data_IF_700109394602
#
_entry.id   IF_700109394602
#
_cell.length_a   1.000
_cell.length_b   1.000
_cell.length_c   1.000
_cell.angle_alpha   90.00
_cell.angle_beta   90.00
_cell.angle_gamma   90.00
#
_symmetry.space_group_name_H-M   'P 1'
#
loop_
_entity.id
_entity.type
_entity.pdbx_description
1 polymer ?
#
# COMPACT_ATOMS: atom_id res chain seq x y z
N UNK A 1 43.93 -18.82 -43.78
CA UNK A 1 43.39 -19.04 -42.38
C UNK A 1 42.81 -18.08 -41.35
N UNK A 2 42.00 -16.56 -42.07
CA UNK A 2 41.27 -15.87 -41.62
C UNK A 2 40.03 -15.43 -41.87
N UNK A 3 39.69 -16.23 -43.06
CA UNK A 3 37.90 -15.93 -43.80
C UNK A 3 36.96 -16.67 -43.23
N UNK A 4 37.56 -17.87 -42.19
CA UNK A 4 36.36 -18.65 -41.35
C UNK A 4 35.80 -17.97 -40.46
N UNK A 5 36.54 -16.68 -39.14
CA UNK A 5 36.76 -16.61 -38.04
C UNK A 5 35.39 -15.52 -37.82
N UNK A 6 35.23 -14.43 -39.29
CA UNK A 6 34.44 -13.56 -39.35
C UNK A 6 32.78 -14.30 -39.91
N UNK A 7 32.71 -15.17 -40.45
CA UNK A 7 31.45 -15.68 -40.56
C UNK A 7 30.24 -16.01 -39.19
N UNK A 8 31.62 -17.01 -38.47
CA UNK A 8 31.17 -17.54 -37.45
C UNK A 8 30.91 -16.68 -36.18
N UNK A 9 31.40 -15.43 -35.90
CA UNK A 9 30.94 -14.45 -34.97
C UNK A 9 29.57 -13.57 -35.39
N UNK A 10 29.48 -13.44 -36.82
CA UNK A 10 28.56 -12.75 -36.81
C UNK A 10 26.99 -13.53 -37.20
N UNK A 11 26.99 -14.94 -37.48
CA UNK A 11 25.84 -16.20 -36.68
C UNK A 11 25.95 -16.09 -35.53
N UNK A 12 26.50 -16.38 -34.70
CA UNK A 12 26.22 -16.08 -33.60
C UNK A 12 26.05 -14.92 -33.05
N UNK A 13 26.41 -13.61 -33.49
CA UNK A 13 25.78 -12.20 -33.02
C UNK A 13 23.73 -12.24 -33.56
N UNK A 14 23.96 -12.95 -34.65
CA UNK A 14 22.63 -12.94 -35.12
C UNK A 14 21.42 -13.82 -34.61
N UNK A 15 22.06 -14.98 -33.74
CA UNK A 15 21.03 -15.94 -33.26
C UNK A 15 21.19 -15.48 -31.76
N UNK A 16 21.97 -14.61 -31.31
CA UNK A 16 21.61 -13.70 -29.83
C UNK A 16 21.26 -13.00 -29.70
N UNK A 17 20.88 -12.01 -30.87
CA UNK A 17 20.00 -10.99 -30.82
C UNK A 17 18.66 -11.67 -31.43
N UNK A 18 18.44 -12.16 -32.31
CA UNK A 18 16.89 -13.07 -32.61
C UNK A 18 16.40 -13.46 -31.19
N UNK A 19 17.34 -15.08 -30.60
CA UNK A 19 17.41 -15.37 -29.26
C UNK A 19 16.31 -14.53 -28.43
N UNK A 20 17.36 -13.35 -28.05
CA UNK A 20 16.72 -12.16 -27.07
C UNK A 20 15.76 -11.40 -26.80
N UNK A 21 15.45 -11.30 -28.31
CA UNK A 21 14.30 -10.52 -29.07
C UNK A 21 12.80 -11.19 -28.53
N UNK A 22 13.29 -12.77 -29.32
CA UNK A 22 12.06 -13.49 -28.59
C UNK A 22 12.24 -13.96 -27.24
N UNK A 23 13.07 -14.57 -26.78
CA UNK A 23 12.68 -14.29 -24.68
C UNK A 23 11.94 -13.55 -24.24
N UNK A 24 12.86 -12.15 -24.73
CA UNK A 24 12.43 -10.76 -23.89
C UNK A 24 10.50 -10.38 -23.97
N UNK A 25 9.71 -10.62 -25.22
CA UNK A 25 8.50 -10.73 -25.77
C UNK A 25 7.91 -12.36 -24.54
N UNK A 26 8.26 -13.46 -24.03
CA UNK A 26 7.82 -14.03 -23.40
C UNK A 26 7.75 -14.61 -22.28
N UNK A 27 9.38 -13.95 -21.67
CA UNK A 27 9.82 -14.33 -20.38
C UNK A 27 8.26 -13.32 -19.48
N UNK A 28 8.05 -14.57 -18.25
CA UNK A 28 6.76 -13.65 -17.32
C UNK A 28 7.15 -13.12 -16.41
N UNK A 29 6.01 -11.85 -16.93
CA UNK A 29 6.07 -11.05 -15.31
C UNK A 29 4.93 -11.13 -14.55
N UNK A 30 5.12 -10.68 -13.38
CA UNK A 30 4.72 -10.65 -12.37
C UNK A 30 4.67 -8.98 -11.17
N UNK A 31 3.65 -8.55 -11.70
CA UNK A 31 2.94 -7.35 -11.31
C UNK A 31 2.48 -7.62 -9.83
N UNK A 32 3.54 -6.75 -8.76
CA UNK A 32 2.87 -6.06 -7.41
C UNK A 32 2.44 -5.22 -7.25
N UNK A 33 1.48 -5.13 -7.15
CA UNK A 33 0.97 -3.67 -6.47
C UNK A 33 1.12 -3.89 -4.53
N UNK A 34 1.84 -2.99 -4.26
CA UNK A 34 2.27 -2.53 -2.99
C UNK A 34 1.15 -1.11 -2.55
N UNK A 35 0.02 -1.19 -1.72
CA UNK A 35 -0.39 -0.46 -1.31
C UNK A 35 -0.55 -0.40 0.17
N UNK A 36 -1.55 0.41 1.05
CA UNK A 36 -1.23 0.82 2.53
C UNK A 36 -1.53 1.93 2.79
N UNK A 37 -2.49 1.83 4.15
CA UNK A 37 -2.79 3.24 4.92
C UNK A 37 -1.75 4.34 5.29
N UNK A 38 -1.65 5.30 5.57
CA UNK A 38 -0.83 6.73 6.28
C UNK A 38 0.27 6.09 7.02
N UNK A 39 0.97 5.90 6.72
CA UNK A 39 2.08 4.80 7.76
C UNK A 39 2.34 4.05 8.33
N UNK A 40 1.51 3.35 7.19
CA UNK A 40 1.70 1.41 7.29
C UNK A 40 2.80 0.57 7.04
N UNK A 41 4.38 1.85 6.29
CA UNK A 41 5.21 1.44 6.22
C UNK A 41 5.83 0.63 4.70
N UNK A 42 4.80 1.34 3.74
CA UNK A 42 5.28 0.51 2.21
C UNK A 42 7.00 0.87 1.87
N UNK A 43 7.26 1.99 2.15
CA UNK A 43 8.60 2.22 2.01
C UNK A 43 9.85 1.43 2.36
N UNK A 44 9.06 1.43 3.60
CA UNK A 44 10.24 -0.16 4.96
C UNK A 44 9.82 -1.34 4.35
N UNK A 45 8.57 -1.75 3.63
CA UNK A 45 8.35 -3.11 3.24
C UNK A 45 8.84 -3.50 2.03
N UNK A 46 8.75 -2.41 0.60
CA UNK A 46 9.71 -2.78 -0.52
C UNK A 46 11.15 -2.63 -0.14
N UNK A 47 11.63 -1.88 0.62
CA UNK A 47 12.97 -1.99 0.30
C UNK A 47 13.98 -3.26 1.17
N UNK A 48 12.88 -3.41 2.34
CA UNK A 48 13.34 -4.99 3.06
C UNK A 48 12.62 -5.84 2.12
N UNK A 49 11.77 -5.82 1.12
CA UNK A 49 11.63 -7.08 0.06
C UNK A 49 12.34 -7.41 -0.57
N UNK A 50 12.61 -6.25 -1.37
CA UNK A 50 14.18 -6.10 -2.54
C UNK A 50 15.14 -6.55 -1.82
N UNK A 51 15.74 -5.78 -0.45
CA UNK A 51 16.95 -6.60 -0.33
C UNK A 51 17.01 -8.30 0.18
N UNK A 52 16.04 -8.66 0.99
CA UNK A 52 15.90 -10.08 1.11
C UNK A 52 15.59 -11.12 0.07
N UNK A 53 15.16 -10.42 -1.38
CA UNK A 53 15.38 -11.51 -2.94
C UNK A 53 16.65 -11.59 -3.17
N UNK A 54 17.01 -10.08 -2.97
CA UNK A 54 18.41 -10.21 -4.14
C UNK A 54 19.24 -11.08 -2.75
N UNK A 55 19.60 -10.64 -1.56
CA UNK A 55 20.30 -11.89 -0.69
C UNK A 55 19.42 -12.51 0.19
N UNK A 56 18.73 -13.87 0.14
CA UNK A 56 17.97 -14.41 0.31
C UNK A 56 18.25 -15.65 1.45
N UNK A 57 19.24 -15.60 2.19
CA UNK A 57 19.96 -16.17 3.32
C UNK A 57 19.00 -16.09 4.27
N UNK A 58 18.58 -14.84 4.76
CA UNK A 58 17.08 -14.77 5.93
C UNK A 58 15.81 -15.06 4.98
N UNK A 59 15.22 -16.11 3.98
CA UNK A 59 14.37 -16.30 3.64
C UNK A 59 14.02 -17.96 3.84
N UNK A 60 13.98 -18.87 4.72
CA UNK A 60 13.99 -19.80 4.95
C UNK A 60 12.68 -20.38 4.21
N UNK A 61 11.95 -20.03 4.37
CA UNK A 61 10.64 -19.95 4.34
C UNK A 61 9.78 -19.57 2.96
N UNK A 62 10.67 -18.78 2.01
CA UNK A 62 10.33 -18.88 0.37
C UNK A 62 10.99 -19.79 0.09
N UNK A 63 9.50 -20.82 -0.28
CA UNK A 63 10.09 -22.05 -1.89
C UNK A 63 10.82 -22.09 -2.38
N UNK A 64 10.66 -21.11 -3.65
CA UNK A 64 11.31 -21.12 -4.68
C UNK A 64 13.10 -20.69 -4.38
N UNK A 65 13.39 -20.44 -2.98
CA UNK A 65 14.69 -19.61 -2.47
C UNK A 65 15.81 -20.34 -3.15
N UNK A 66 15.61 -22.11 -3.45
CA UNK A 66 16.82 -23.17 -3.92
C UNK A 66 16.86 -23.27 -5.31
N UNK A 67 16.12 -22.54 -5.91
CA UNK A 67 15.26 -22.69 -7.35
C UNK A 67 16.47 -21.07 -8.39
N UNK A 68 15.86 -20.16 -7.64
CA UNK A 68 16.16 -18.90 -7.87
C UNK A 68 18.28 -19.14 -7.48
N UNK A 69 18.77 -19.03 -9.07
CA UNK A 69 20.01 -19.22 -9.15
C UNK A 69 20.47 -17.67 -9.05
N UNK A 70 19.89 -16.64 -9.68
CA UNK A 70 20.69 -15.11 -9.99
C UNK A 70 19.53 -14.21 -9.38
N UNK A 71 19.27 -13.31 -8.82
CA UNK A 71 18.10 -12.24 -8.72
C UNK A 71 19.09 -11.07 -8.82
N UNK A 72 18.54 -9.81 -9.69
CA UNK A 72 19.03 -8.83 -9.95
C UNK A 72 18.02 -7.17 -10.18
N UNK A 73 18.29 -6.22 -10.06
CA UNK A 73 17.77 -5.43 -11.13
C UNK A 73 17.84 -4.79 -11.65
N UNK A 74 16.64 -4.19 -12.34
CA UNK A 74 16.75 -4.49 -13.82
C UNK A 74 16.38 -2.48 -14.16
N UNK A 75 16.54 -2.40 -14.98
CA UNK A 75 15.68 -0.43 -15.57
C UNK A 75 14.33 -1.03 -15.67
N UNK A 76 13.17 -0.54 -15.05
CA UNK A 76 11.60 -0.69 -15.23
C UNK A 76 11.25 -0.46 -16.47
N UNK A 77 10.36 -1.08 -16.94
CA UNK A 77 9.54 -0.87 -18.16
C UNK A 77 9.17 0.32 -18.58
N UNK A 78 8.31 1.55 -17.73
CA UNK A 78 7.59 2.61 -17.65
C UNK A 78 8.74 3.77 -17.47
N UNK A 79 9.21 4.43 -18.43
CA UNK A 79 10.00 5.40 -18.66
C UNK A 79 8.97 6.85 -17.76
N UNK A 80 7.54 6.40 -17.87
CA UNK A 80 6.64 7.88 -17.20
C UNK A 80 6.73 7.85 -15.91
N UNK A 81 7.21 6.58 -15.38
CA UNK A 81 6.14 6.34 -13.80
C UNK A 81 7.92 6.52 -13.36
N UNK A 82 7.77 7.48 -11.86
CA UNK A 82 9.08 7.42 -11.31
C UNK A 82 9.49 6.13 -10.65
N UNK A 83 11.06 5.84 -10.60
CA UNK A 83 11.99 4.62 -9.89
C UNK A 83 11.51 4.99 -8.51
N UNK A 84 11.57 3.69 -8.18
CA UNK A 84 11.78 3.25 -6.50
C UNK A 84 12.94 3.74 -6.11
N UNK A 85 12.96 4.77 -5.07
CA UNK A 85 14.49 4.83 -4.85
C UNK A 85 15.07 4.10 -4.05
N UNK A 86 14.92 2.69 -4.66
CA UNK A 86 15.99 1.39 -3.50
C UNK A 86 17.37 1.64 -2.88
N UNK A 87 17.87 2.11 -3.58
CA UNK A 87 19.24 2.35 -3.15
C UNK A 87 19.54 3.30 -2.17
N UNK A 88 19.19 4.66 -1.85
CA UNK A 88 19.03 5.52 -1.10
C UNK A 88 17.96 5.11 0.62
N UNK A 89 16.97 4.36 -0.17
CA UNK A 89 16.03 4.08 1.46
C UNK A 89 16.58 2.43 2.04
N UNK A 90 17.48 2.30 1.44
CA UNK A 90 18.62 0.61 1.89
C UNK A 90 19.43 1.28 2.53
N UNK A 91 20.12 2.63 1.84
CA UNK A 91 21.34 2.85 2.48
C UNK A 91 20.98 4.05 3.50
N UNK A 92 19.72 4.48 3.91
CA UNK A 92 19.58 4.82 4.93
C UNK A 92 19.14 3.73 6.25
N UNK A 93 18.32 2.75 6.12
CA UNK A 93 18.31 1.81 7.27
C UNK A 93 19.28 0.85 7.54
N UNK A 94 20.34 0.90 6.59
CA UNK A 94 21.55 0.14 6.95
C UNK A 94 22.99 1.12 7.42
N UNK A 95 22.44 2.50 7.12
CA UNK A 95 23.30 3.60 7.57
C UNK A 95 24.14 3.26 9.29
N UNK A 96 25.39 3.54 9.68
CA UNK A 96 25.83 3.72 11.18
C UNK A 96 24.36 4.25 11.86
N UNK A 97 24.46 5.58 11.79
CA UNK A 97 23.07 6.36 12.26
C UNK A 97 21.83 5.71 11.43
N UNK A 98 20.95 5.02 11.32
CA UNK A 98 20.14 4.51 11.00
C UNK A 98 18.52 5.11 11.04
N UNK A 99 17.91 5.23 10.29
CA UNK A 99 16.64 6.26 9.93
C UNK A 99 15.88 5.73 9.09
N UNK A 100 14.61 5.90 9.40
CA UNK A 100 13.04 5.60 8.73
C UNK A 100 12.94 6.31 7.15
N UNK A 101 12.72 6.13 6.03
CA UNK A 101 13.23 6.90 4.82
C UNK A 101 11.32 7.03 4.89
N UNK A 102 11.53 8.20 4.46
CA UNK A 102 10.26 9.11 4.03
C UNK A 102 9.30 8.30 3.54
N UNK A 103 8.03 8.97 3.07
CA UNK A 103 7.02 8.06 2.97
C UNK A 103 6.80 8.52 1.30
N UNK A 104 6.61 7.72 0.67
CA UNK A 104 6.55 8.12 -0.78
C UNK A 104 4.93 8.96 -1.05
N UNK A 105 5.19 9.76 -1.88
CA UNK A 105 3.94 10.61 -2.04
C UNK A 105 3.52 10.66 -3.47
N UNK A 106 3.70 9.77 -4.34
CA UNK A 106 3.52 9.36 -5.60
C UNK A 106 3.61 8.03 -5.98
N UNK A 107 2.95 7.79 -7.27
CA UNK A 107 3.35 6.23 -7.69
C UNK A 107 4.43 5.84 -8.02
N UNK A 108 5.58 5.03 -7.63
CA UNK A 108 6.69 4.47 -8.04
C UNK A 108 6.74 3.16 -8.31
N UNK A 109 7.54 2.26 -9.31
CA UNK A 109 7.86 1.14 -9.51
C UNK A 109 9.21 1.05 -9.59
N UNK A 110 9.78 -0.81 -9.71
CA UNK A 110 10.86 -1.22 -9.47
C UNK A 110 10.84 -2.69 -10.04
N UNK A 111 11.53 -3.01 -11.18
CA UNK A 111 11.55 -4.24 -11.35
C UNK A 111 12.78 -5.32 -11.07
N UNK A 112 12.36 -6.48 -10.52
CA UNK A 112 13.88 -7.19 -9.98
C UNK A 112 13.07 -8.41 -10.73
N UNK A 113 14.74 -9.02 -11.38
CA UNK A 113 14.50 -10.06 -12.05
C UNK A 113 15.29 -11.11 -11.79
N UNK A 114 14.63 -12.40 -11.72
CA UNK A 114 14.92 -13.96 -11.45
C UNK A 114 15.55 -15.02 -12.68
N UNK A 115 16.75 -15.00 -12.09
CA UNK A 115 16.81 -16.66 -13.21
C UNK A 115 16.57 -17.96 -12.40
N UNK A 116 15.28 -18.59 -12.88
CA UNK A 116 14.78 -19.46 -12.22
C UNK A 116 14.81 -20.75 -12.77
N UNK A 117 15.55 -21.84 -11.99
CA UNK A 117 15.80 -23.45 -13.00
C UNK A 117 14.10 -23.87 -12.48
N UNK A 118 13.87 -24.35 -13.49
CA UNK A 118 12.20 -25.11 -13.42
C UNK A 118 12.47 -26.53 -12.70
N UNK A 119 11.46 -26.41 -11.82
CA UNK A 119 11.85 -27.82 -10.63
C UNK A 119 11.09 -29.18 -11.65
N UNK A 120 11.57 -30.60 -11.08
CA UNK A 120 11.21 -31.65 -12.08
C UNK A 120 12.14 -31.96 -13.68
N UNK A 121 11.77 -33.73 -14.14
CA UNK A 121 12.52 -33.97 -15.22
C UNK A 121 12.41 -33.21 -16.57
N UNK A 122 11.39 -32.50 -16.25
CA UNK A 122 10.90 -32.09 -17.96
C UNK A 122 11.56 -30.54 -18.06
N UNK A 123 11.94 -30.08 -16.54
CA UNK A 123 12.54 -28.73 -16.16
C UNK A 123 14.12 -28.62 -15.87
N UNK A 124 14.88 -30.06 -16.31
CA UNK A 124 16.36 -30.18 -16.27
C UNK A 124 16.67 -29.95 -17.90
N UNK A 125 15.71 -30.34 -18.80
CA UNK A 125 15.56 -30.03 -20.19
C UNK A 125 15.90 -28.55 -20.55
N UNK A 126 15.04 -27.96 -20.41
CA UNK A 126 14.14 -26.57 -20.72
C UNK A 126 15.21 -25.24 -20.10
N UNK A 127 16.35 -25.45 -19.54
CA UNK A 127 16.98 -24.51 -19.19
C UNK A 127 16.79 -23.56 -17.92
N UNK A 128 17.34 -22.61 -17.29
CA UNK A 128 17.00 -21.70 -16.26
C UNK A 128 16.19 -20.31 -17.58
N UNK A 129 15.15 -20.18 -16.61
CA UNK A 129 14.08 -18.97 -17.38
C UNK A 129 14.25 -17.63 -16.55
N UNK A 130 14.16 -16.55 -16.99
CA UNK A 130 14.48 -15.43 -16.56
C UNK A 130 12.57 -15.17 -15.94
N UNK A 131 12.36 -14.83 -15.23
CA UNK A 131 10.76 -13.98 -14.30
C UNK A 131 11.16 -12.77 -14.12
N UNK A 132 10.27 -11.98 -14.00
CA UNK A 132 10.66 -10.27 -13.78
C UNK A 132 9.08 -9.99 -13.11
N UNK A 133 9.50 -9.43 -11.82
CA UNK A 133 8.95 -9.01 -10.78
C UNK A 133 8.91 -7.95 -10.61
N UNK A 134 7.31 -6.96 -11.35
CA UNK A 134 7.50 -5.74 -10.89
C UNK A 134 6.86 -4.94 -9.91
N UNK A 135 7.29 -4.09 -9.15
CA UNK A 135 6.86 -4.02 -7.37
C UNK A 135 6.35 -2.33 -7.70
N UNK A 136 4.76 -2.48 -7.59
CA UNK A 136 4.54 -0.62 -7.86
C UNK A 136 3.98 -0.43 -6.12
N UNK A 137 4.62 0.72 -6.06
CA UNK A 137 4.21 1.41 -4.78
C UNK A 137 2.91 2.34 -5.79
N UNK A 138 2.35 2.49 -4.92
CA UNK A 138 0.99 3.30 -4.88
C UNK A 138 0.70 4.02 -3.47
N UNK A 139 -0.39 4.67 -3.28
CA UNK A 139 -1.04 5.60 -1.90
C UNK A 139 -2.45 5.12 -1.99
N UNK A 140 -2.95 4.10 -0.78
CA UNK A 140 -4.52 3.77 -0.54
C UNK A 140 -5.34 4.41 -0.99
N UNK A 141 -5.17 5.78 -0.63
CA UNK A 141 -6.15 6.92 -0.86
C UNK A 141 -6.69 7.02 -2.55
N UNK A 142 -5.70 6.85 -3.24
CA UNK A 142 -6.04 6.64 -4.82
C UNK A 142 -6.72 5.76 -5.11
N UNK A 143 -7.16 4.51 -4.35
CA UNK A 143 -8.29 3.28 -4.49
C UNK A 143 -9.72 3.59 -3.91
N UNK A 144 -9.55 4.71 -3.15
CA UNK A 144 -10.85 5.39 -3.29
C UNK A 144 -11.76 6.26 -3.73
N UNK A 145 -11.53 6.43 -4.93
CA UNK A 145 -11.62 7.44 -5.98
C UNK A 145 -12.04 6.80 -7.02
N UNK A 146 -12.15 5.39 -7.08
CA UNK A 146 -12.81 4.17 -7.65
C UNK A 146 -14.46 4.70 -7.61
N UNK A 147 -14.50 4.54 -6.48
CA UNK A 147 -15.93 5.08 -6.15
C UNK A 147 -16.96 6.12 -7.12
N UNK A 148 -15.86 7.25 -6.96
CA UNK A 148 -16.21 8.50 -7.95
C UNK A 148 -16.29 7.87 -9.43
N UNK A 149 -16.06 6.94 -9.71
CA UNK A 149 -16.74 6.48 -11.19
C UNK A 149 -17.61 6.46 -11.23
N UNK A 150 -18.58 5.93 -10.57
CA UNK A 150 -19.97 5.42 -10.47
C UNK A 150 -20.69 6.60 -9.89
N UNK A 151 -20.50 8.11 -9.50
CA UNK A 151 -21.15 9.17 -8.71
C UNK A 151 -20.82 10.36 -9.94
N UNK A 152 -22.64 11.13 -9.91
CA UNK A 152 -22.41 11.95 -10.56
C UNK A 152 -21.70 13.08 -9.16
N UNK A 153 -21.15 14.58 -10.12
CA UNK A 153 -21.13 15.29 -9.04
C UNK A 153 -21.90 15.72 -7.93
N UNK A 154 -22.89 15.36 -8.31
CA UNK A 154 -24.07 15.95 -7.32
C UNK A 154 -24.19 14.92 -6.30
N UNK A 155 -24.19 13.73 -6.76
CA UNK A 155 -24.52 12.52 -5.65
C UNK A 155 -23.15 12.51 -5.13
N UNK A 156 -21.77 12.90 -5.08
CA UNK A 156 -20.70 13.02 -4.56
C UNK A 156 -20.61 14.03 -3.77
N UNK A 157 -21.37 15.13 -4.38
CA UNK A 157 -21.44 16.61 -3.48
C UNK A 157 -22.31 16.05 -2.09
N UNK A 158 -23.64 15.52 -2.29
CA UNK A 158 -24.33 15.16 -1.36
C UNK A 158 -23.74 14.76 -0.47
N UNK A 159 -22.81 13.60 -0.59
CA UNK A 159 -22.35 12.88 0.63
C UNK A 159 -21.33 13.21 1.27
N UNK A 160 -20.47 13.94 0.07
CA UNK A 160 -19.29 14.90 0.63
C UNK A 160 -19.60 15.98 2.23
N UNK A 161 -21.35 16.47 1.54
CA UNK A 161 -21.32 17.46 2.34
C UNK A 161 -21.83 17.21 3.41
N UNK A 162 -22.69 16.36 3.55
CA UNK A 162 -23.02 15.25 4.47
C UNK A 162 -22.08 14.78 5.58
N UNK A 163 -20.85 14.67 5.47
CA UNK A 163 -20.19 14.20 5.88
C UNK A 163 -19.02 15.90 6.58
N UNK A 164 -19.05 16.21 5.95
CA UNK A 164 -18.64 17.67 6.24
C UNK A 164 -19.10 18.55 7.44
N UNK A 165 -20.46 18.13 7.42
CA UNK A 165 -21.65 18.71 8.59
C UNK A 165 -21.60 18.28 9.41
N UNK A 166 -21.64 17.09 9.80
CA UNK A 166 -21.38 16.16 10.45
C UNK A 166 -20.05 15.51 11.58
N UNK A 167 -19.03 16.47 10.99
CA UNK A 167 -17.51 16.57 11.44
C UNK A 167 -17.17 17.66 12.33
N UNK A 168 -16.29 18.01 13.55
CA UNK A 168 -15.97 19.24 14.03
C UNK A 168 -14.59 19.78 12.56
N UNK A 169 -14.44 18.81 12.22
CA UNK A 169 -13.49 19.67 11.25
C UNK A 169 -14.03 20.37 9.77
N UNK A 170 -15.20 19.97 9.31
CA UNK A 170 -15.42 20.59 8.28
C UNK A 170 -15.89 22.15 8.54
N UNK A 171 -16.01 22.57 9.79
CA UNK A 171 -16.37 23.51 10.60
C UNK A 171 -16.16 24.92 9.13
N UNK A 172 -14.63 24.75 9.23
CA UNK A 172 -13.90 25.94 8.44
C UNK A 172 -14.30 26.19 6.86
N UNK A 173 -14.84 25.21 6.39
CA UNK A 173 -15.23 24.48 5.05
C UNK A 173 -16.18 25.15 4.94
N UNK A 174 -17.75 24.46 5.70
CA UNK A 174 -18.34 24.75 5.85
C UNK A 174 -18.98 26.66 5.71
N UNK A 175 -18.50 27.02 6.57
CA UNK A 175 -18.74 28.54 6.59
C UNK A 175 -17.96 29.27 4.97
N UNK A 176 -16.95 28.63 5.26
CA UNK A 176 -16.66 29.08 3.47
C UNK A 176 -17.54 28.98 2.29
N UNK A 177 -17.96 27.75 2.28
CA UNK A 177 -19.20 27.51 1.51
C UNK A 177 -20.10 28.32 1.55
N UNK A 178 -20.60 28.56 2.80
CA UNK A 178 -21.99 29.48 2.68
C UNK A 178 -22.30 30.89 2.30
N UNK A 179 -20.47 31.35 2.37
CA UNK A 179 -20.10 32.59 2.03
C UNK A 179 -20.12 32.34 0.27
N UNK A 180 -19.93 31.12 -0.38
CA UNK A 180 -19.63 31.33 -1.85
C UNK A 180 -21.13 30.78 -2.54
N UNK A 181 -21.24 32.07 -3.65
CA UNK A 181 -21.87 32.01 -4.57
C UNK A 181 -22.01 30.91 -5.70
N UNK A 182 -22.30 29.66 -6.15
CA UNK A 182 -22.03 29.25 -7.49
C UNK A 182 -22.51 29.30 -8.69
N UNK A 183 -23.55 30.70 -8.69
CA UNK A 183 -23.92 30.87 -9.52
C UNK A 183 -23.80 31.92 -10.68
N UNK A 184 -22.32 32.40 -9.60
CA UNK A 184 -21.56 33.66 -10.67
C UNK A 184 -20.79 33.18 -11.52
N UNK A 185 -20.26 34.17 -12.21
CA UNK A 185 -19.28 33.58 -13.22
C UNK A 185 -18.23 33.29 -13.09
N UNK A 186 -17.52 32.15 -13.44
CA UNK A 186 -15.96 31.35 -12.81
C UNK A 186 -15.00 32.40 -12.70
N UNK A 187 -14.92 32.39 -11.38
CA UNK A 187 -13.20 33.13 -10.96
C UNK A 187 -12.39 31.95 -10.51
N UNK A 188 -11.16 31.44 -10.78
CA UNK A 188 -9.92 31.41 -10.60
C UNK A 188 -9.66 31.52 -9.18
N UNK A 189 -9.50 32.84 -8.83
CA UNK A 189 -9.11 32.48 -7.50
C UNK A 189 -9.99 32.42 -6.30
N UNK A 190 -11.60 32.52 -6.38
CA UNK A 190 -12.48 32.04 -5.55
C UNK A 190 -12.78 30.61 -5.55
N UNK A 191 -12.79 29.77 -6.99
CA UNK A 191 -12.22 28.60 -7.04
C UNK A 191 -11.22 27.92 -6.16
N UNK A 192 -9.92 28.55 -5.95
CA UNK A 192 -9.33 28.10 -5.52
C UNK A 192 -8.89 28.12 -3.99
N UNK A 193 -9.42 28.95 -3.33
CA UNK A 193 -10.19 29.79 -1.96
C UNK A 193 -10.76 27.95 -1.33
N UNK A 194 -12.08 28.13 -2.02
CA UNK A 194 -12.70 27.14 -1.79
C UNK A 194 -12.31 25.36 -1.64
N UNK A 195 -11.76 25.33 -2.66
CA UNK A 195 -10.87 23.95 -2.98
C UNK A 195 -10.33 24.04 -1.92
N UNK A 196 -9.45 25.00 -1.37
CA UNK A 196 -7.58 24.95 -0.39
C UNK A 196 -8.55 24.25 0.86
N UNK A 197 -9.72 25.31 0.90
CA UNK A 197 -10.57 25.34 2.27
C UNK A 197 -11.21 23.80 2.73
N UNK A 198 -11.69 22.80 1.50
CA UNK A 198 -12.39 21.60 1.02
C UNK A 198 -11.16 20.72 1.16
N UNK A 199 -9.73 21.12 1.13
CA UNK A 199 -8.55 20.20 1.27
C UNK A 199 -8.45 20.12 2.36
N UNK A 200 -7.95 21.36 3.19
CA UNK A 200 -7.81 21.72 4.39
C UNK A 200 -8.89 20.81 5.53
N UNK A 201 -9.75 20.68 5.26
CA UNK A 201 -10.82 19.76 5.43
C UNK A 201 -10.60 18.35 5.32
N UNK A 202 -10.55 18.08 4.17
CA UNK A 202 -10.02 16.39 4.26
C UNK A 202 -8.76 16.04 5.06
N UNK A 203 -7.75 16.55 4.94
CA UNK A 203 -6.68 16.70 5.95
C UNK A 203 -6.81 16.74 7.55
N UNK A 204 -7.39 17.45 7.51
CA UNK A 204 -7.85 17.44 9.41
C UNK A 204 -8.57 16.06 9.59
N UNK A 205 -9.37 15.85 8.64
CA UNK A 205 -10.51 14.47 9.06
C UNK A 205 -9.48 13.48 8.83
N UNK A 206 -8.46 13.24 7.97
CA UNK A 206 -7.73 12.11 8.04
C UNK A 206 -6.85 12.17 9.13
N UNK A 207 -6.57 13.58 9.29
CA UNK A 207 -5.79 13.64 11.07
C UNK A 207 -6.27 13.02 12.48
N UNK A 208 -7.78 13.10 12.40
CA UNK A 208 -8.71 12.88 12.91
C UNK A 208 -8.91 11.65 13.01
N UNK A 209 -8.86 11.03 11.93
CA UNK A 209 -8.90 9.56 11.71
C UNK A 209 -10.44 8.90 11.08
N UNK A 210 -10.80 9.67 9.53
CA UNK A 210 -12.05 9.49 9.25
C UNK A 210 -10.91 8.90 7.82
N UNK A 211 -11.78 7.90 7.47
CA UNK A 211 -11.50 7.36 6.00
C UNK A 211 -11.89 7.50 4.71
N UNK A 212 -13.35 8.29 4.44
CA UNK A 212 -13.90 8.42 3.50
C UNK A 212 -13.83 9.85 2.85
N UNK A 213 -12.30 9.89 2.90
CA UNK A 213 -11.74 11.58 2.47
C UNK A 213 -11.77 11.36 0.69
N UNK A 214 -12.81 11.55 0.07
CA UNK A 214 -12.49 11.39 -1.33
C UNK A 214 -12.80 13.24 -1.27
N UNK A 215 -11.67 13.84 -2.90
CA UNK A 215 -11.08 12.75 -3.62
C UNK A 215 -9.54 12.21 -3.16
N UNK A 216 -8.99 11.41 -3.05
CA UNK A 216 -7.75 10.86 -2.48
C UNK A 216 -7.03 11.57 -2.99
N UNK A 217 -6.27 12.50 -4.37
CA UNK A 217 -5.43 13.06 -5.07
C UNK A 217 -5.91 14.79 -4.06
N UNK A 218 -6.60 15.05 -3.61
CA UNK A 218 -6.39 16.25 -2.50
C UNK A 218 -5.85 16.22 -1.65
N UNK A 219 -5.48 15.15 -1.37
CA UNK A 219 -4.35 14.76 -0.20
C UNK A 219 -3.25 14.31 -0.45
N UNK A 220 -2.92 13.83 -1.42
CA UNK A 220 -1.75 13.29 -1.97
C UNK A 220 -1.81 13.98 -3.40
N UNK A 221 -1.65 15.07 -3.78
CA UNK A 221 -1.82 15.44 -5.36
C UNK A 221 -0.77 14.76 -6.27
N UNK A 222 0.76 14.65 -6.09
CA UNK A 222 1.91 14.06 -6.43
C UNK A 222 2.13 15.30 -7.53
N UNK A 223 2.08 14.60 -8.46
CA UNK A 223 2.90 15.79 -10.02
C UNK A 223 1.38 16.96 -10.31
N UNK A 224 0.51 16.43 -9.63
CA UNK A 224 -1.19 17.42 -10.10
C UNK A 224 -1.01 18.32 -9.20
N UNK A 225 0.09 18.62 -8.13
CA UNK A 225 -0.02 19.80 -7.65
C UNK A 225 -0.52 21.19 -8.13
N UNK A 226 -0.76 22.04 -8.03
CA UNK A 226 -1.51 23.11 -8.12
C UNK A 226 -2.44 23.07 -9.79
N UNK A 227 -2.48 21.80 -9.68
CA UNK A 227 -3.15 21.60 -11.28
C UNK A 227 -4.57 22.23 -11.32
N UNK A 228 -5.62 22.73 -11.93
CA UNK A 228 -6.63 23.31 -12.27
C UNK A 228 -7.59 21.55 -11.99
N UNK A 229 -7.26 20.67 -12.33
CA UNK A 229 -8.16 19.30 -12.14
C UNK A 229 -8.06 18.95 -10.71
N UNK A 230 -7.57 19.49 -9.55
CA UNK A 230 -7.95 19.38 -8.52
C UNK A 230 -8.18 20.60 -7.48
N UNK A 231 -8.98 22.07 -8.00
CA UNK A 231 -9.63 23.05 -7.73
C UNK A 231 -11.01 23.49 -8.26
N UNK A 232 -11.67 22.05 -7.21
CA UNK A 232 -12.81 21.87 -7.22
C UNK A 232 -13.55 21.38 -5.97
N UNK A 233 -14.42 21.72 -5.44
CA UNK A 233 -15.31 21.65 -3.98
C UNK A 233 -16.85 20.99 -4.13
N UNK A 234 -17.19 19.98 -3.31
CA UNK A 234 -18.89 19.89 -3.01
C UNK A 234 -19.52 21.15 -3.23
N UNK A 235 -20.75 21.06 -3.75
CA UNK A 235 -21.75 22.17 -4.25
C UNK A 235 -22.96 21.66 -3.91
N UNK A 236 -23.71 22.26 -2.96
CA UNK A 236 -25.17 21.99 -2.74
C UNK A 236 -26.13 21.36 -3.64
N UNK A 237 -26.60 20.83 -4.12
CA UNK A 237 -28.05 21.13 -5.14
C UNK A 237 -28.39 22.55 -5.44
N UNK A 238 -28.18 23.09 -6.12
CA UNK A 238 -28.88 24.36 -6.91
C UNK A 238 -28.86 24.43 -8.75
N UNK A 239 -28.85 25.58 -8.75
CA UNK A 239 -28.82 26.38 -10.61
C UNK A 239 -27.24 25.63 -10.70
N UNK A 240 -27.03 25.77 -11.72
CA UNK A 240 -26.13 25.61 -12.62
C UNK A 240 -25.80 26.21 -13.81
N UNK A 241 -25.78 27.51 -13.92
CA UNK A 241 -25.87 28.29 -14.96
C UNK A 241 -24.86 28.04 -16.13
N UNK A 242 -24.98 28.64 -17.30
CA UNK A 242 -23.69 28.64 -17.94
C UNK A 242 -22.79 29.56 -17.85
N UNK A 243 -21.55 28.92 -17.37
CA UNK A 243 -20.29 29.51 -17.57
C UNK A 243 -19.92 29.91 -15.94
N UNK A 244 -21.13 29.39 -15.01
CA UNK A 244 -21.03 29.31 -13.59
C UNK A 244 -19.73 28.75 -13.13
N UNK A 245 -19.61 28.97 -11.80
CA UNK A 245 -18.40 28.37 -10.80
C UNK A 245 -19.65 26.75 -10.67
N UNK A 246 -20.62 26.49 -10.45
CA UNK A 246 -21.36 25.39 -10.62
C UNK A 246 -20.70 24.45 -11.28
N UNK A 247 -20.64 25.10 -13.00
CA UNK A 247 -20.74 24.16 -14.23
C UNK A 247 -19.17 24.19 -14.35
N UNK A 248 -18.23 24.91 -13.69
CA UNK A 248 -16.97 24.63 -14.08
C UNK A 248 -16.57 23.93 -12.86
N UNK A 249 -16.87 23.73 -11.49
CA UNK A 249 -16.80 22.54 -10.45
C UNK A 249 -17.15 21.34 -11.33
N UNK A 250 -18.31 21.02 -11.64
CA UNK A 250 -18.96 19.74 -12.36
C UNK A 250 -17.59 19.51 -12.96
N UNK A 251 -17.35 20.56 -14.40
CA UNK A 251 -16.76 20.13 -15.74
C UNK A 251 -15.44 19.31 -14.98
N UNK A 252 -14.62 20.05 -13.73
CA UNK A 252 -13.56 19.88 -13.23
C UNK A 252 -13.45 18.03 -12.69
N UNK A 253 -14.61 18.24 -12.13
CA UNK A 253 -15.07 16.97 -11.33
C UNK A 253 -14.84 15.73 -12.18
N UNK A 254 -15.91 15.82 -13.09
CA UNK A 254 -15.30 14.67 -14.66
C UNK A 254 -14.35 14.66 -15.00
N UNK A 255 -13.35 16.00 -15.27
CA UNK A 255 -12.02 15.80 -15.96
C UNK A 255 -11.05 15.04 -14.65
N UNK A 256 -11.43 15.20 -13.63
CA UNK A 256 -10.79 14.66 -12.75
C UNK A 256 -10.47 12.89 -12.60
N UNK A 257 -12.22 12.58 -13.09
CA UNK A 257 -12.31 11.14 -13.34
C UNK A 257 -11.91 10.69 -14.88
N UNK A 258 -12.14 11.16 -15.64
CA UNK A 258 -11.44 10.91 -17.14
C UNK A 258 -10.19 11.29 -17.11
N UNK A 259 -8.93 11.96 -16.57
CA UNK A 259 -8.02 12.29 -16.77
C UNK A 259 -7.04 11.85 -15.74
N UNK A 260 -7.36 11.80 -14.51
CA UNK A 260 -6.59 11.15 -13.09
C UNK A 260 -7.07 10.00 -12.81
N UNK A 261 -8.56 9.63 -12.23
CA UNK A 261 -9.12 8.74 -11.63
C UNK A 261 -8.76 7.14 -13.03
N UNK A 262 -9.46 7.40 -14.16
CA UNK A 262 -9.42 6.69 -15.12
C UNK A 262 -8.21 6.05 -15.53
N UNK A 263 -7.12 6.91 -16.02
CA UNK A 263 -5.97 5.87 -16.42
C UNK A 263 -4.99 5.73 -15.58
N UNK A 264 -4.95 6.36 -14.33
CA UNK A 264 -4.09 5.72 -13.13
C UNK A 264 -4.99 3.64 -13.37
N UNK A 265 -6.02 4.03 -13.12
CA UNK A 265 -6.58 2.48 -12.92
C UNK A 265 -6.34 1.66 -14.55
N UNK A 266 -6.25 2.02 -15.56
CA UNK A 266 -5.94 1.47 -16.26
C UNK A 266 -4.54 0.97 -16.99
N UNK A 267 -3.91 1.98 -16.51
CA UNK A 267 -2.61 1.84 -16.46
C UNK A 267 -1.42 0.98 -15.79
N UNK A 268 -1.71 1.31 -14.59
CA UNK A 268 -1.47 0.78 -13.19
C UNK A 268 -2.14 -0.58 -12.94
N UNK A 269 -3.14 -0.21 -12.29
CA UNK A 269 -4.38 -1.60 -11.58
C UNK A 269 -4.25 -2.31 -12.19
N UNK A 270 -5.32 -2.14 -13.45
CA UNK A 270 -5.52 -3.28 -14.11
C UNK A 270 -4.46 -4.39 -14.66
N UNK A 271 -3.43 -4.05 -14.12
CA UNK A 271 -2.26 -4.74 -14.63
C UNK A 271 -1.56 -5.61 -13.60
N UNK A 272 -2.11 -5.79 -12.44
CA UNK A 272 -1.94 -5.85 -10.88
C UNK A 272 -2.07 -7.29 -10.92
N UNK A 273 -0.83 -8.30 -10.98
CA UNK A 273 -1.47 -9.51 -10.91
C UNK A 273 -1.44 -10.14 -9.47
N UNK A 274 -1.04 -9.24 -8.22
CA UNK A 274 -0.21 -9.63 -6.75
C UNK A 274 -0.75 -8.39 -6.05
N UNK A 275 -1.44 -8.61 -4.72
CA UNK A 275 -1.33 -7.08 -4.29
C UNK A 275 -1.34 -7.61 -2.86
N UNK A 276 -0.59 -6.67 -1.98
CA UNK A 276 -0.45 -6.32 -0.56
C UNK A 276 -0.90 -5.41 0.07
N UNK A 277 -1.70 -5.17 1.09
CA UNK A 277 -2.18 -3.83 1.73
C UNK A 277 -1.73 -4.17 2.81
N UNK A 278 -0.95 -3.14 3.24
CA UNK A 278 -0.15 -2.85 4.55
C UNK A 278 -1.15 -1.99 5.57
N UNK A 279 -0.94 -2.29 6.95
CA UNK A 279 -1.79 -1.81 7.63
C UNK A 279 -0.92 -2.01 9.00
N UNK A 280 -1.74 -0.54 10.12
CA UNK A 280 -0.96 -0.63 11.01
C UNK A 280 -2.08 -0.61 11.87
N UNK A 281 -2.04 -1.99 12.34
CA UNK A 281 -3.35 -2.37 13.02
C UNK A 281 -3.00 -1.88 14.77
N UNK A 282 -1.64 -2.39 14.92
CA UNK A 282 -1.30 -1.92 16.23
C UNK A 282 -1.42 -0.49 16.60
N UNK A 283 -0.97 0.03 15.67
CA UNK A 283 -0.96 1.74 16.09
C UNK A 283 -3.14 2.05 15.92
N UNK A 284 -3.70 1.49 14.91
CA UNK A 284 -5.11 1.93 15.17
C UNK A 284 -5.70 1.40 16.65
N UNK A 285 -4.82 0.35 16.96
CA UNK A 285 -5.68 -0.31 18.56
C UNK A 285 -5.25 0.89 19.53
N UNK A 286 -4.01 1.11 19.27
CA UNK A 286 -3.34 2.54 20.39
C UNK A 286 -4.41 3.62 20.22
N UNK A 287 -4.66 4.10 18.80
CA UNK A 287 -5.38 5.41 18.92
C UNK A 287 -6.90 4.50 19.19
N UNK A 288 -7.40 4.05 19.54
CA UNK A 288 -8.65 3.57 20.20
C UNK A 288 -9.76 2.91 19.36
N UNK A 289 -11.02 2.81 19.92
CA UNK A 289 -12.02 1.93 18.80
C UNK A 289 -12.41 3.39 18.06
N UNK A 290 -12.44 4.32 17.74
CA UNK A 290 -12.99 5.06 16.83
C UNK A 290 -12.00 4.97 15.37
N UNK A 291 -10.45 4.26 15.83
CA UNK A 291 -9.46 4.26 14.87
C UNK A 291 -9.58 3.09 14.05
N UNK A 292 -9.80 1.77 15.04
CA UNK A 292 -10.41 0.61 14.29
C UNK A 292 -11.70 0.40 13.74
N UNK A 293 -12.61 0.44 13.96
CA UNK A 293 -13.71 0.97 12.98
C UNK A 293 -13.58 1.61 12.06
N UNK A 294 -12.49 2.71 11.57
CA UNK A 294 -12.41 3.41 10.93
C UNK A 294 -11.50 2.83 9.57
N UNK A 295 -10.21 2.24 10.36
CA UNK A 295 -9.38 0.96 9.69
C UNK A 295 -10.53 0.00 8.79
N UNK A 296 -11.08 -0.54 9.79
CA UNK A 296 -12.31 -1.60 8.95
C UNK A 296 -12.98 -1.14 8.16
N UNK A 297 -13.58 0.26 8.18
CA UNK A 297 -14.19 0.72 6.70
C UNK A 297 -13.38 0.84 5.29
N UNK A 298 -12.16 1.34 5.89
CA UNK A 298 -10.94 1.67 4.94
C UNK A 298 -10.98 0.50 3.73
N UNK A 299 -10.64 -0.75 4.78
CA UNK A 299 -10.28 -1.87 4.44
C UNK A 299 -11.21 -2.51 3.87
N UNK A 300 -12.54 -2.34 3.80
CA UNK A 300 -13.70 -2.57 3.29
C UNK A 300 -14.23 -1.72 1.99
N UNK A 301 -13.65 -0.70 1.94
CA UNK A 301 -13.64 0.35 0.54
C UNK A 301 -12.30 0.14 -0.30
N UNK A 302 -11.43 -0.39 0.24
CA UNK A 302 -9.97 -0.79 -0.63
C UNK A 302 -11.03 -1.85 -0.93
N UNK A 303 -11.35 -2.82 -0.33
CA UNK A 303 -11.90 -4.30 -0.69
C UNK A 303 -12.90 -4.23 -1.92
N UNK A 304 -13.61 -3.19 -1.96
CA UNK A 304 -14.33 -2.69 -2.79
C UNK A 304 -14.12 -2.64 -4.33
N UNK A 305 -12.65 -1.57 -4.59
CA UNK A 305 -12.12 -1.64 -5.74
C UNK A 305 -11.69 -2.95 -6.13
N UNK A 306 -11.58 -3.91 -5.40
CA UNK A 306 -11.36 -5.69 -5.90
C UNK A 306 -12.33 -6.50 -6.93
N UNK A 307 -13.88 -6.21 -6.09
CA UNK A 307 -14.97 -6.55 -6.09
C UNK A 307 -15.30 -6.33 -8.41
N UNK A 308 -15.81 -7.85 -8.84
CA UNK A 308 -16.40 -7.96 -9.61
C UNK A 308 -18.11 -7.62 -9.92
N UNK A 309 -17.99 -6.30 -9.95
CA UNK A 309 -19.43 -5.18 -9.83
C UNK A 309 -19.03 -4.28 -11.41
N UNK A 310 -20.26 -3.32 -11.01
CA UNK A 310 -20.03 -2.25 -12.16
C UNK A 310 -18.96 -1.67 -12.24
N UNK A 311 -17.79 -1.23 -11.00
CA UNK A 311 -16.74 -0.62 -11.09
C UNK A 311 -16.02 -1.71 -11.75
N UNK A 312 -16.30 -3.22 -11.22
CA UNK A 312 -15.28 -4.74 -12.06
C UNK A 312 -15.79 -4.81 -13.21
N UNK A 313 -17.12 -4.22 -13.90
CA UNK A 313 -17.13 -4.10 -15.64
C UNK A 313 -16.27 -3.32 -16.14
N UNK A 314 -16.32 -2.21 -15.65
CA UNK A 314 -15.76 -0.56 -16.25
C UNK A 314 -14.18 -1.23 -16.18
N UNK A 315 -13.56 -1.49 -15.06
CA UNK A 315 -12.11 -2.58 -15.06
C UNK A 315 -12.07 -3.19 -16.24
N UNK A 316 -12.95 -4.48 -16.16
CA UNK A 316 -12.80 -5.68 -17.24
C UNK A 316 -12.78 -4.81 -18.84
N UNK A 317 -13.79 -3.68 -18.85
CA UNK A 317 -13.58 -2.95 -20.24
C UNK A 317 -12.54 -2.67 -20.36
N UNK A 318 -11.70 -2.40 -19.46
CA UNK A 318 -10.20 -1.65 -19.66
C UNK A 318 -9.09 -2.83 -19.16
N UNK A 319 -9.50 -4.06 -19.74
CA UNK A 319 -8.56 -4.91 -19.84
C UNK A 319 -7.96 -5.83 -18.60
N UNK A 320 -9.06 -5.44 -17.28
CA UNK A 320 -8.13 -6.10 -16.45
C UNK A 320 -7.88 -7.32 -16.12
N UNK A 321 -6.46 -7.76 -16.00
CA UNK A 321 -6.42 -9.27 -15.66
C UNK A 321 -6.92 -9.56 -13.97
N UNK A 322 -7.78 -10.35 -13.29
CA UNK A 322 -8.26 -10.69 -12.09
C UNK A 322 -6.85 -10.95 -11.24
N UNK A 323 -6.75 -10.13 -10.14
CA UNK A 323 -5.77 -10.17 -9.37
C UNK A 323 -6.26 -11.62 -9.00
N UNK A 324 -4.86 -12.56 -8.53
CA UNK A 324 -4.89 -13.60 -7.96
C UNK A 324 -4.62 -14.05 -6.41
N UNK A 325 -4.24 -13.20 -6.22
CA UNK A 325 -3.75 -13.47 -4.80
C UNK A 325 -3.62 -12.03 -4.19
N UNK A 326 -4.42 -12.01 -3.00
CA UNK A 326 -4.59 -10.30 -1.72
C UNK A 326 -3.81 -11.00 -0.42
N UNK A 327 -3.00 -9.91 0.25
CA UNK A 327 -2.32 -10.08 1.03
C UNK A 327 -2.68 -8.85 1.64
N UNK A 328 -3.26 -9.02 3.52
CA UNK A 328 -3.54 -8.29 4.01
C UNK A 328 -2.65 -8.63 4.86
N UNK A 329 -1.68 -7.75 4.96
CA UNK A 329 -0.22 -7.61 6.29
C UNK A 329 -0.29 -6.46 7.39
N UNK A 330 -0.90 -7.08 8.64
CA UNK A 330 -0.14 -6.50 9.78
C UNK A 330 0.94 -5.84 10.01
N UNK A 331 1.29 -4.81 9.76
CA UNK A 331 2.83 -4.24 9.75
C UNK A 331 3.46 -3.95 10.93
N UNK A 332 4.51 -3.92 11.69
CA UNK A 332 5.09 -3.91 13.06
C UNK A 332 4.94 -5.02 14.12
N UNK A 333 4.72 -6.20 13.11
CA UNK A 333 5.30 -7.28 14.71
C UNK A 333 6.00 -7.29 15.45
N UNK A 334 7.33 -6.63 15.43
CA UNK A 334 8.13 -6.22 15.90
C UNK A 334 8.14 -5.85 17.32
N UNK A 335 6.89 -4.86 17.58
CA UNK A 335 6.67 -4.00 18.28
C UNK A 335 6.07 -4.99 19.97
N UNK A 336 5.59 -6.01 19.59
CA UNK A 336 4.96 -6.81 20.00
C UNK A 336 5.31 -7.96 20.17
N UNK A 337 5.91 -8.85 21.75
CA UNK A 337 6.03 -10.43 21.67
C UNK A 337 5.83 -11.38 20.60
N UNK A 338 6.42 -12.37 20.25
CA UNK A 338 5.49 -13.28 19.22
C UNK A 338 4.77 -13.86 20.01
N UNK A 339 4.73 -14.48 21.65
CA UNK A 339 3.61 -14.80 21.75
C UNK A 339 1.98 -14.27 21.32
N UNK A 340 2.26 -13.10 21.22
CA UNK A 340 1.00 -11.93 20.51
C UNK A 340 0.53 -11.82 19.24
N UNK A 341 1.95 -12.42 18.19
CA UNK A 341 1.78 -12.31 16.85
C UNK A 341 0.34 -12.82 16.58
N UNK A 342 0.10 -14.69 17.08
CA UNK A 342 -0.98 -15.42 16.45
C UNK A 342 -2.46 -14.44 16.61
N UNK A 343 -2.41 -13.83 17.68
CA UNK A 343 -3.36 -12.81 18.11
C UNK A 343 -3.28 -11.51 16.81
N UNK A 344 -2.59 -10.29 17.07
CA UNK A 344 -2.58 -9.98 15.74
C UNK A 344 -3.09 -9.66 14.36
N UNK A 345 -2.85 -11.71 14.29
CA UNK A 345 -3.16 -11.87 12.95
C UNK A 345 -4.94 -12.17 13.14
N UNK A 346 -5.10 -12.59 14.40
CA UNK A 346 -6.83 -13.15 14.06
C UNK A 346 -7.51 -11.69 13.89
N UNK A 347 -7.15 -10.47 14.90
CA UNK A 347 -7.79 -9.39 14.39
C UNK A 347 -7.52 -9.00 13.09
N UNK A 348 -6.81 -9.33 12.58
CA UNK A 348 -6.20 -8.73 10.79
C UNK A 348 -7.54 -9.12 10.16
N UNK A 349 -7.35 -10.62 10.78
CA UNK A 349 -8.14 -11.72 9.75
C UNK A 349 -10.00 -11.05 10.29
N UNK A 350 -10.67 -11.06 10.99
CA UNK A 350 -11.41 -10.45 11.67
C UNK A 350 -12.07 -9.13 11.26
N UNK A 351 -11.12 -7.72 10.77
CA UNK A 351 -11.02 -6.82 10.11
C UNK A 351 -11.76 -7.12 8.95
N UNK A 352 -10.89 -8.21 8.19
CA UNK A 352 -10.95 -8.06 6.43
C UNK A 352 -11.95 -9.40 6.49
N UNK A 353 -12.51 -9.93 7.51
CA UNK A 353 -13.67 -10.92 7.24
C UNK A 353 -14.76 -10.73 6.49
N UNK A 354 -15.60 -9.59 6.67
CA UNK A 354 -16.92 -8.96 5.95
C UNK A 354 -16.12 -9.01 4.78
N UNK A 355 -15.11 -8.74 4.16
CA UNK A 355 -14.42 -8.38 3.34
C UNK A 355 -13.84 -9.66 2.06
N UNK A 356 -13.21 -10.22 2.86
CA UNK A 356 -12.55 -11.69 2.37
C UNK A 356 -13.76 -12.75 2.36
N UNK A 357 -15.04 -13.10 2.76
CA UNK A 357 -15.95 -14.06 2.47
C UNK A 357 -15.77 -13.58 1.31
N UNK A 358 -16.33 -12.51 1.14
CA UNK A 358 -16.77 -11.85 -0.42
C UNK A 358 -15.68 -11.68 -1.64
N UNK A 359 -14.45 -11.89 -1.33
CA UNK A 359 -13.28 -11.63 -2.08
C UNK A 359 -12.50 -12.98 -2.84
N UNK A 360 -13.51 -14.06 -1.72
CA UNK A 360 -12.84 -15.79 -2.02
C UNK A 360 -13.90 -16.28 -2.99
N UNK A 361 -15.18 -15.39 -2.91
CA UNK A 361 -16.12 -15.86 -3.81
C UNK A 361 -16.18 -14.93 -5.45
N UNK A 362 -14.85 -14.38 -5.62
CA UNK A 362 -14.30 -13.94 -6.52
C UNK A 362 -13.45 -14.90 -7.56
N UNK A 363 -12.80 -15.55 -7.01
CA UNK A 363 -11.80 -16.44 -6.95
C UNK A 363 -10.17 -16.23 -7.05
N UNK A 364 -9.93 -15.02 -6.17
CA UNK A 364 -9.22 -14.45 -5.53
C UNK A 364 -8.74 -15.30 -4.40
N UNK A 365 -6.91 -15.96 -4.03
CA UNK A 365 -6.61 -16.44 -3.06
C UNK A 365 -6.65 -15.43 -1.95
N UNK A 366 -6.91 -14.96 -0.49
CA UNK A 366 -7.01 -14.19 0.30
C UNK A 366 -6.19 -14.85 1.95
N UNK A 367 -5.10 -14.00 2.03
CA UNK A 367 -4.68 -14.34 3.16
C UNK A 367 -4.42 -12.86 4.21
N UNK A 368 -4.34 -13.01 5.44
CA UNK A 368 -3.93 -12.06 6.29
C UNK A 368 -2.70 -12.60 7.18
N UNK A 369 -1.92 -12.07 7.38
CA UNK A 369 -1.00 -12.28 8.33
C UNK A 369 -0.02 -10.86 9.08
N UNK A 370 0.45 -11.15 10.40
CA UNK A 370 1.32 -10.06 11.31
C UNK A 370 2.62 -10.40 10.52
N UNK A 371 3.39 -9.31 10.32
CA UNK A 371 4.87 -9.03 9.71
C UNK A 371 5.54 -8.14 10.26
N UNK A 372 6.57 -8.12 10.09
CA UNK A 372 7.56 -6.75 10.56
C UNK A 372 8.55 -6.68 9.27
N UNK A 373 8.46 -5.79 8.48
CA UNK A 373 9.60 -5.61 6.67
C UNK A 373 11.24 -5.70 7.52
N UNK A 374 11.17 -4.70 8.68
CA UNK A 374 12.33 -4.60 9.35
C UNK A 374 12.33 -4.82 10.90
N UNK A 375 13.05 -5.61 11.27
CA UNK A 375 12.75 -5.77 12.80
C UNK A 375 14.05 -5.04 13.13
N UNK A 376 13.43 -3.60 14.19
CA UNK A 376 13.28 -3.23 15.22
C UNK A 376 13.91 -3.09 16.44
N UNK A 377 13.26 -4.15 17.11
CA UNK A 377 13.81 -4.59 18.30
C UNK A 377 13.67 -6.14 18.43
N UNK A 378 14.13 -6.65 19.78
CA UNK A 378 14.58 -8.12 20.06
C UNK A 378 13.56 -8.24 21.53
N UNK A 379 13.37 -9.66 21.64
CA UNK A 379 12.53 -9.93 22.77
C UNK A 379 13.22 -10.39 23.81
N UNK A 380 12.56 -9.67 25.02
CA UNK A 380 12.95 -9.75 26.65
C UNK A 380 12.37 -10.11 27.19
N UNK A 381 12.36 -10.96 28.38
CA UNK A 381 11.05 -11.42 29.09
C UNK A 381 11.45 -10.87 30.72
N UNK A 382 10.85 -9.89 31.18
CA UNK A 382 11.47 -9.30 32.63
C UNK A 382 10.44 -9.41 33.59
N UNK A 383 10.60 -9.61 34.41
CA UNK A 383 9.83 -9.65 35.83
C UNK A 383 9.52 -8.75 36.76
N UNK A 384 8.25 -8.47 36.33
CA UNK A 384 7.91 -7.00 37.31
C UNK A 384 6.95 -7.91 38.57
N UNK A 385 6.57 -7.25 39.45
CA UNK A 385 5.51 -7.50 41.16
C UNK A 385 5.75 -9.24 40.52
N UNK A 386 7.02 -9.58 40.70
CA UNK A 386 6.87 -11.05 40.88
C UNK A 386 6.91 -11.89 39.61
N UNK A 387 6.03 -11.69 38.45
CA UNK A 387 5.71 -12.28 37.60
C UNK A 387 6.45 -11.77 36.25
N UNK A 388 6.80 -12.78 35.09
CA UNK A 388 7.24 -12.39 33.95
C UNK A 388 6.05 -11.67 33.38
N UNK A 389 6.75 -10.78 32.48
CA UNK A 389 6.22 -10.16 31.66
C UNK A 389 6.86 -10.06 30.46
N UNK A 390 6.43 -10.52 29.16
CA UNK A 390 7.21 -10.79 27.73
C UNK A 390 6.91 -9.32 26.87
N UNK A 391 8.32 -8.48 26.79
CA UNK A 391 8.51 -7.09 26.37
C UNK A 391 9.44 -7.81 25.41
N UNK A 392 9.23 -6.30 24.64
CA UNK A 392 10.18 -5.88 23.48
C UNK A 392 11.04 -4.72 23.54
N UNK A 393 12.38 -5.17 23.36
CA UNK A 393 13.46 -4.25 23.59
C UNK A 393 13.95 -2.95 22.29
N UNK A 394 14.00 -2.21 22.05
CA UNK A 394 15.05 -1.56 20.92
C UNK A 394 15.45 -0.03 21.26
N UNK A 395 15.56 0.64 20.29
CA UNK A 395 16.34 1.86 20.35
C UNK A 395 14.92 2.91 20.70
N UNK A 396 15.13 3.99 21.37
CA UNK A 396 13.42 5.23 21.50
C UNK A 396 14.24 5.95 20.72
N UNK A 397 12.84 6.97 20.81
CA UNK A 397 13.04 8.44 19.86
C UNK A 397 14.19 9.32 20.45
N UNK A 398 14.40 8.93 22.19
CA UNK A 398 15.48 10.02 22.81
C UNK A 398 17.20 8.54 22.33
N UNK A 399 17.02 7.88 21.78
CA UNK A 399 18.68 7.07 21.31
C UNK A 399 18.95 6.29 22.76
N UNK A 400 17.87 5.79 23.40
CA UNK A 400 18.21 4.84 24.48
C UNK A 400 17.39 3.70 24.15
N UNK A 401 17.95 2.61 24.73
CA UNK A 401 17.66 1.31 25.18
C UNK A 401 16.46 1.35 26.03
N UNK A 402 15.31 0.78 25.64
CA UNK A 402 14.26 0.74 26.33
C UNK A 402 13.74 -0.62 25.96
N UNK A 403 13.20 -1.58 27.41
CA UNK A 403 12.32 -3.12 27.53
C UNK A 403 10.85 -2.30 27.49
N UNK A 404 9.48 -2.26 26.95
CA UNK A 404 8.58 -2.30 26.82
C UNK A 404 7.39 -3.24 26.69
N UNK A 405 6.51 -3.28 27.56
CA UNK A 405 5.55 -3.96 27.58
C UNK A 405 4.01 -3.49 27.37
N UNK A 406 3.75 -4.07 25.81
CA UNK A 406 2.21 -2.70 25.24
C UNK A 406 1.10 -3.36 25.55
N UNK A 407 1.14 -4.59 26.74
CA UNK A 407 -0.22 -5.23 27.30
C UNK A 407 -0.31 -6.19 26.30
N UNK A 408 -1.83 -6.74 26.83
CA UNK A 408 -1.84 -7.97 25.99
C UNK A 408 -2.93 -7.45 25.26
N UNK A 409 -3.18 -8.13 23.53
CA UNK A 409 -3.85 -8.13 22.80
C UNK A 409 -5.13 -9.39 22.97
N UNK A 410 -6.06 -9.17 23.34
CA UNK A 410 -7.36 -10.28 23.70
C UNK A 410 -6.83 -11.23 22.81
N UNK A 411 -7.76 -12.33 23.20
CA UNK A 411 -7.67 -14.04 22.51
C UNK A 411 -8.44 -13.41 21.32
N UNK A 412 -9.53 -13.35 21.59
CA UNK A 412 -10.75 -13.05 20.60
C UNK A 412 -10.66 -11.83 20.02
N UNK A 413 -10.80 -11.44 18.89
CA UNK A 413 -10.71 -10.50 18.20
C UNK A 413 -12.21 -9.52 18.58
N UNK A 414 -13.14 -10.14 18.81
CA UNK A 414 -14.70 -9.52 19.25
C UNK A 414 -14.26 -8.52 20.12
N UNK A 415 -12.98 -8.82 21.40
CA UNK A 415 -12.95 -7.99 22.41
C UNK A 415 -12.90 -6.50 22.17
N UNK A 416 -12.35 -6.17 20.41
CA UNK A 416 -11.99 -4.83 20.34
C UNK A 416 -13.08 -4.49 18.88
N UNK A 417 -13.34 -5.20 17.90
CA UNK A 417 -14.30 -5.09 17.29
C UNK A 417 -15.62 -4.92 17.52
N UNK A 418 -16.47 -5.26 18.25
CA UNK A 418 -17.91 -5.39 18.98
C UNK A 418 -17.67 -3.53 19.48
N UNK A 419 -16.73 -3.51 20.60
CA UNK A 419 -16.71 -2.41 21.07
C UNK A 419 -16.55 -0.86 20.39
N UNK A 420 -15.44 -1.27 19.11
CA UNK A 420 -15.47 -0.34 18.18
C UNK A 420 -16.30 0.14 17.32
N UNK A 421 -17.33 -1.11 16.94
CA UNK A 421 -18.76 -1.04 16.13
C UNK A 421 -19.52 -0.21 16.90
N UNK A 422 -19.93 -0.65 18.00
CA UNK A 422 -21.11 0.32 19.26
C UNK A 422 -20.32 1.62 19.75
N UNK A 423 -19.54 1.97 19.04
CA UNK A 423 -19.02 3.42 19.16
C UNK A 423 -18.76 3.60 20.84
N UNK A 424 -17.83 2.81 21.38
CA UNK A 424 -17.02 2.87 22.38
C UNK A 424 -16.29 3.85 22.05
N UNK A 425 -16.24 4.96 23.54
CA UNK A 425 -14.97 5.95 23.50
C UNK A 425 -13.84 5.40 24.18
N UNK A 426 -13.51 4.29 24.76
CA UNK A 426 -12.57 3.89 25.26
C UNK A 426 -12.53 2.14 25.20
N UNK A 427 -11.30 1.57 25.50
CA UNK A 427 -11.12 -0.13 25.73
C UNK A 427 -10.47 -0.34 26.66
N UNK A 428 -10.15 -1.43 27.09
CA UNK A 428 -8.87 -2.15 27.39
C UNK A 428 -7.68 -1.69 28.39
N UNK A 429 -9.28 -0.34 28.91
CA UNK A 429 -9.03 0.25 30.45
C UNK A 429 -7.43 1.02 30.25
N UNK A 430 -7.15 1.37 29.19
CA UNK A 430 -5.48 2.21 28.99
C UNK A 430 -4.76 1.34 29.00
N UNK A 431 -4.90 -0.18 29.14
CA UNK A 431 -3.54 -1.15 29.47
C UNK A 431 -2.59 -1.02 28.12
N UNK A 432 -3.44 -1.19 27.00
CA UNK A 432 -2.67 -0.96 25.76
C UNK A 432 -1.95 0.17 25.14
N UNK A 433 -0.59 0.50 24.92
CA UNK A 433 0.28 1.08 24.60
C UNK A 433 1.15 0.76 23.70
N UNK A 434 1.85 1.95 22.04
CA UNK A 434 3.12 0.98 21.54
C UNK A 434 4.20 2.35 21.56
N UNK A 435 4.82 1.84 21.70
CA UNK A 435 6.15 2.78 22.14
C UNK A 435 6.62 2.83 20.66
N UNK A 436 6.91 4.08 19.79
CA UNK A 436 7.68 3.97 18.82
C UNK A 436 9.39 3.56 19.01
N UNK A 437 9.62 2.66 17.71
CA UNK A 437 11.21 2.40 18.52
C UNK A 437 11.75 2.87 16.59
N UNK A 438 13.15 3.54 16.78
CA UNK A 438 14.11 3.66 15.71
C UNK A 438 14.67 2.52 15.29
N UNK A 439 15.02 2.52 13.63
CA UNK A 439 15.75 1.84 13.28
C UNK A 439 17.21 0.81 13.80
N UNK A 440 17.11 -0.22 14.15
CA UNK A 440 18.51 -0.82 14.91
C UNK A 440 19.82 -1.08 13.92
N UNK A 441 20.75 -1.04 14.54
CA UNK A 441 21.86 -1.15 13.93
C UNK A 441 21.55 -1.87 13.39
N UNK A 442 22.02 -2.39 12.12
CA UNK A 442 22.44 -3.40 11.87
C UNK A 442 23.98 -3.75 11.34
N UNK A 443 24.24 -5.08 11.47
CA UNK A 443 25.76 -5.57 10.98
C UNK A 443 24.85 -7.26 10.30
N UNK A 444 24.71 -6.84 8.75
CA UNK A 444 24.67 -7.65 7.95
C UNK A 444 25.73 -8.92 7.83
N UNK A 445 25.64 -10.10 7.15
CA UNK A 445 26.37 -10.95 6.72
C UNK A 445 26.25 -11.36 5.20
N UNK A 446 27.64 -11.58 4.82
CA UNK A 446 27.21 -11.46 3.03
C UNK A 446 26.19 -12.69 2.88
N UNK A 447 24.96 -11.91 1.93
CA UNK A 447 23.89 -12.85 1.81
C UNK A 447 22.62 -12.72 2.46
N UNK A 448 22.60 -12.06 3.24
CA UNK A 448 21.64 -11.83 4.56
C UNK A 448 21.62 -10.41 4.19
N UNK A 449 19.79 -10.38 3.92
CA UNK A 449 19.50 -9.26 3.85
C UNK A 449 18.64 -8.65 5.11
N UNK A 450 18.20 -7.53 5.28
CA UNK A 450 17.53 -7.13 6.36
C UNK A 450 16.95 -7.99 7.37
N UNK A 451 16.90 -8.05 8.90
CA UNK A 451 15.91 -8.82 9.77
C UNK A 451 14.79 -8.41 9.65
N UNK A 452 13.71 -9.59 9.36
CA UNK A 452 12.25 -9.24 9.25
C UNK A 452 11.37 -10.30 10.33
N UNK A 453 10.24 -10.37 10.04
CA UNK A 453 9.55 -11.29 10.48
C UNK A 453 8.50 -11.98 9.35
N UNK A 454 8.54 -12.89 9.16
CA UNK A 454 7.51 -13.70 8.26
C UNK A 454 7.59 -12.63 6.81
N UNK A 455 8.14 -11.86 6.65
CA UNK A 455 8.31 -11.41 5.11
C UNK A 455 8.83 -12.97 4.18
N UNK A 456 9.62 -13.96 4.73
CA UNK A 456 9.84 -14.68 3.72
C UNK A 456 8.22 -15.35 3.34
N UNK A 457 7.86 -15.95 4.42
CA UNK A 457 6.11 -16.22 3.98
C UNK A 457 4.78 -15.61 3.36
N UNK A 458 5.26 -14.06 3.17
CA UNK A 458 4.78 -12.77 2.57
C UNK A 458 5.14 -13.11 0.76
N UNK A 459 6.49 -13.50 0.90
CA UNK A 459 6.89 -13.32 -0.66
C UNK A 459 6.19 -14.59 -1.34
N UNK A 460 6.55 -15.77 -0.54
CA UNK A 460 6.17 -17.29 -0.80
C UNK A 460 4.43 -17.17 -1.37
N UNK A 461 3.54 -16.46 -0.88
CA UNK A 461 2.47 -16.14 -0.71
C UNK A 461 1.84 -15.59 -1.90
N UNK A 462 2.59 -14.15 -2.20
CA UNK A 462 2.66 -13.20 -2.98
C UNK A 462 3.17 -13.72 -4.96
N UNK A 463 4.17 -14.33 -4.56
CA UNK A 463 5.10 -14.64 -5.88
C UNK A 463 5.73 -16.15 -5.80
N UNK A 464 5.33 -17.21 -4.45
CA UNK A 464 6.39 -18.35 -4.82
C UNK A 464 5.73 -19.33 -5.69
N UNK A 465 4.57 -19.46 -6.26
CA UNK A 465 4.14 -20.27 -7.55
C UNK A 465 4.33 -19.53 -8.69
N UNK A 466 4.82 -18.79 -8.91
CA UNK A 466 5.00 -18.12 -10.32
C UNK A 466 6.73 -18.22 -10.52
N UNK A 467 7.59 -18.40 -10.06
CA UNK A 467 9.08 -18.68 -9.85
C UNK A 467 9.12 -20.06 -10.00
#
# INVERSE_FOLDING_TARGET
>A
MILNDIADRVFRGVETVQDGVHEALFEPVVRLGVTGLSRAGKTVFITSLVANLLDRGRMPQFGPGTAITAAYLQPQPDDTVPRFDYETHLAALTAPAPQWPESTRAISELRLSFKVRPTGILGSLSGPRTVHLDIVDYPGEWLLDLGLMEKSFAEWSAEALTAATTRPEGAGFTEALAAFDATTKHAEPEAKKLAQSFTAYLQAARAAGYSDCTPGRFLLPGELDGSPVLTFAPLPAGEAPRGSMAREFERRYEAYKREVVKPFFRDHFAKIDRQIVLVDALGAIHSGPKAVEDLRRTLADILAAFRPGRVGRILSLLGQKRVSRILFAATKADHIHHAQHPRLTAIMEALVRDARDRADYAGAGTMAMSIAALRATVEETVTHEGKPLDCVRGLTESGKQAAFYPGELPEDPSHILAPARQGAQNWLDGEYEIMRFQPARLTLRPGEGPPHIRLDRAADFLIGDKL
#
